data_IF_453480480227
#
_entry.id   IF_453480480227
#
_cell.length_a   1.000
_cell.length_b   1.000
_cell.length_c   1.000
_cell.angle_alpha   90.00
_cell.angle_beta   90.00
_cell.angle_gamma   90.00
#
_symmetry.space_group_name_H-M   'P 1'
#
loop_
_entity.id
_entity.type
_entity.pdbx_description
1 polymer ?
#
# COMPACT_ATOMS: atom_id res chain seq x y z
N UNK A 1 -16.84 20.84 -7.94
CA UNK A 1 -18.20 21.82 -7.38
C UNK A 1 -18.97 21.26 -6.17
N UNK A 2 -19.32 21.86 -5.31
CA UNK A 2 -20.36 21.65 -4.44
C UNK A 2 -21.29 20.57 -4.43
N UNK A 3 -21.66 20.49 -5.66
CA UNK A 3 -23.03 19.88 -6.48
C UNK A 3 -22.53 18.37 -6.51
N UNK A 4 -21.25 18.41 -6.50
CA UNK A 4 -20.51 17.04 -6.61
C UNK A 4 -20.12 16.37 -5.59
N UNK A 5 -20.59 16.75 -5.07
CA UNK A 5 -19.98 16.17 -3.00
C UNK A 5 -21.41 14.93 -3.18
N UNK A 6 -21.21 13.87 -2.37
CA UNK A 6 -21.89 13.14 -1.95
C UNK A 6 -22.16 13.27 -0.88
N UNK A 7 -23.94 13.22 -0.52
CA UNK A 7 -24.56 12.93 1.00
C UNK A 7 -23.83 11.64 1.59
N UNK A 8 -23.93 11.68 2.81
CA UNK A 8 -23.70 10.41 3.69
C UNK A 8 -24.63 9.25 3.17
N UNK A 9 -25.95 9.77 2.89
CA UNK A 9 -27.08 8.53 2.64
C UNK A 9 -26.66 7.99 1.32
N UNK A 10 -26.26 9.22 -0.22
CA UNK A 10 -25.83 8.66 -1.25
C UNK A 10 -24.92 7.68 -0.99
N UNK A 11 -23.35 8.16 -0.27
CA UNK A 11 -22.35 6.86 -0.20
C UNK A 11 -22.98 5.44 0.61
N UNK A 12 -23.39 5.65 1.40
CA UNK A 12 -24.15 4.42 1.89
C UNK A 12 -24.79 3.66 0.54
N UNK A 13 -25.97 4.43 0.05
CA UNK A 13 -26.62 3.58 -0.92
C UNK A 13 -25.94 2.98 -2.35
N UNK A 14 -24.90 3.64 -2.79
CA UNK A 14 -24.04 3.05 -3.66
C UNK A 14 -22.98 2.61 -3.24
N UNK A 15 -22.73 2.00 -1.60
CA UNK A 15 -21.97 1.38 -0.97
C UNK A 15 -22.70 0.00 -1.19
N UNK A 16 -24.06 -0.41 -0.58
CA UNK A 16 -24.98 -1.41 -0.57
C UNK A 16 -25.59 -1.47 -2.11
N UNK A 17 -25.52 -1.03 -2.79
CA UNK A 17 -25.95 -1.20 -4.53
C UNK A 17 -25.39 -1.81 -5.54
N UNK A 18 -23.90 -1.26 -5.22
CA UNK A 18 -23.22 -1.49 -6.07
C UNK A 18 -21.81 -1.85 -5.56
N UNK A 19 -21.22 -1.14 -4.86
CA UNK A 19 -19.67 -1.12 -4.12
C UNK A 19 -19.64 -3.24 -3.78
N UNK A 20 -20.71 -3.35 -3.10
CA UNK A 20 -21.03 -4.50 -2.27
C UNK A 20 -21.04 -5.78 -2.69
N UNK A 21 -21.88 -5.76 -4.17
CA UNK A 21 -22.26 -6.43 -5.03
C UNK A 21 -20.80 -6.88 -6.09
N UNK A 22 -20.36 -5.57 -6.60
CA UNK A 22 -19.20 -5.92 -6.55
C UNK A 22 -18.00 -6.42 -6.58
N UNK A 23 -17.70 -5.83 -5.47
CA UNK A 23 -16.26 -6.54 -4.50
C UNK A 23 -16.20 -6.80 -3.66
N UNK A 24 -17.36 -7.41 -2.71
CA UNK A 24 -17.60 -7.97 -1.50
C UNK A 24 -18.41 -9.37 -1.59
N UNK A 25 -19.25 -9.31 -2.69
CA UNK A 25 -20.33 -10.66 -2.45
C UNK A 25 -19.40 -11.49 -3.35
N UNK A 26 -18.57 -11.46 -4.05
CA UNK A 26 -18.17 -12.94 -4.51
C UNK A 26 -17.11 -13.45 -3.54
N UNK A 27 -16.82 -12.80 -2.57
CA UNK A 27 -15.98 -13.62 -0.90
C UNK A 27 -17.38 -14.47 -0.24
N UNK A 28 -18.06 -14.17 0.07
CA UNK A 28 -18.98 -14.39 1.06
C UNK A 28 -19.63 -15.99 0.14
N UNK A 29 -19.41 -16.23 -1.11
CA UNK A 29 -19.50 -17.64 -1.28
C UNK A 29 -18.65 -19.11 -0.52
N UNK A 30 -17.52 -18.47 -0.04
CA UNK A 30 -16.69 -19.71 0.52
C UNK A 30 -17.05 -19.52 1.97
N UNK A 31 -17.99 -19.24 2.63
CA UNK A 31 -18.45 -19.81 4.17
C UNK A 31 -17.24 -19.33 4.82
N UNK A 32 -16.85 -18.48 4.80
CA UNK A 32 -15.91 -17.91 6.24
C UNK A 32 -16.53 -17.86 7.56
N UNK A 33 -17.35 -17.37 7.69
CA UNK A 33 -18.38 -17.55 8.73
C UNK A 33 -18.39 -18.59 9.37
N UNK A 34 -18.16 -19.62 8.91
CA UNK A 34 -18.67 -21.12 9.05
C UNK A 34 -17.66 -22.17 9.75
N UNK A 35 -16.46 -21.89 9.18
CA UNK A 35 -15.05 -22.74 9.38
C UNK A 35 -14.49 -22.73 10.59
N UNK A 36 -15.04 -21.69 11.60
CA UNK A 36 -14.15 -21.76 13.16
C UNK A 36 -13.44 -21.27 12.94
N UNK A 37 -12.36 -20.38 12.12
CA UNK A 37 -10.98 -20.29 11.73
C UNK A 37 -11.13 -18.64 12.29
N UNK A 38 -9.75 -18.16 13.04
CA UNK A 38 -9.76 -16.98 13.15
C UNK A 38 -9.66 -15.86 11.31
N UNK A 39 -10.06 -14.74 11.57
CA UNK A 39 -10.14 -14.27 9.84
C UNK A 39 -8.36 -13.70 9.71
N UNK A 40 -7.74 -13.72 8.46
CA UNK A 40 -6.68 -12.75 8.69
C UNK A 40 -6.68 -11.28 7.89
N UNK A 41 -6.43 -10.43 8.15
CA UNK A 41 -6.09 -9.07 7.90
C UNK A 41 -4.25 -8.56 7.36
N UNK A 42 -4.35 -8.86 5.79
CA UNK A 42 -2.97 -8.40 5.21
C UNK A 42 -2.70 -7.41 4.93
N UNK A 43 -2.40 -5.38 5.65
CA UNK A 43 -2.01 -4.71 5.51
C UNK A 43 -0.75 -4.20 4.91
N UNK A 44 -0.80 -3.86 3.87
CA UNK A 44 0.20 -3.02 2.71
C UNK A 44 0.18 -1.65 2.71
N UNK A 45 1.03 -1.45 3.56
CA UNK A 45 1.24 -0.13 3.88
C UNK A 45 2.52 0.36 3.00
N UNK A 46 3.09 1.32 2.31
CA UNK A 46 4.07 2.41 2.04
C UNK A 46 3.76 3.36 0.69
N UNK A 47 4.80 4.31 0.70
CA UNK A 47 4.50 5.51 -0.26
C UNK A 47 3.89 5.08 -1.52
N UNK A 48 3.60 6.11 -2.32
CA UNK A 48 3.20 5.83 -3.46
C UNK A 48 4.51 5.96 -4.53
N UNK A 49 4.47 4.95 -5.83
CA UNK A 49 5.98 4.19 -6.04
C UNK A 49 6.79 3.22 -5.41
N UNK A 50 6.53 3.47 -4.33
CA UNK A 50 7.11 2.38 -3.58
C UNK A 50 7.16 1.10 -4.01
N UNK A 51 6.61 0.43 -5.18
CA UNK A 51 6.64 -0.66 -5.75
C UNK A 51 5.43 -1.88 -5.06
N UNK A 52 4.25 -1.13 -3.93
CA UNK A 52 3.30 -2.29 -3.71
C UNK A 52 2.57 -3.33 -5.02
N UNK A 53 2.38 -2.92 -5.85
CA UNK A 53 2.11 -3.54 -6.95
C UNK A 53 2.94 -4.99 -7.55
N UNK A 54 4.50 -4.80 -6.80
CA UNK A 54 4.73 -5.84 -7.02
C UNK A 54 4.84 -6.87 -5.30
N UNK A 55 4.57 -5.99 -4.52
CA UNK A 55 4.31 -6.89 -3.35
C UNK A 55 3.09 -7.60 -2.51
N UNK A 56 1.67 -6.88 -3.24
CA UNK A 56 0.50 -7.44 -3.08
C UNK A 56 0.50 -8.58 -3.83
N UNK A 57 0.36 -9.05 -4.96
CA UNK A 57 0.45 -10.35 -5.23
C UNK A 57 0.57 -10.82 -4.76
N UNK A 58 2.01 -11.00 -4.60
CA UNK A 58 2.90 -12.25 -3.64
C UNK A 58 2.71 -13.01 -2.00
N UNK A 59 1.86 -11.54 -1.35
CA UNK A 59 1.40 -11.49 0.00
C UNK A 59 -0.40 -12.07 -0.22
N UNK A 60 -1.40 -12.07 -1.45
CA UNK A 60 -2.64 -12.41 -1.50
C UNK A 60 -2.25 -13.78 -2.16
N UNK A 61 -1.07 -14.14 -2.91
CA UNK A 61 -1.25 -15.37 -3.46
C UNK A 61 -0.79 -16.25 -2.20
N UNK A 62 -0.29 -15.95 -1.55
CA UNK A 62 0.48 -16.65 -0.25
C UNK A 62 -1.02 -16.84 0.27
N UNK A 63 -1.99 -15.55 0.75
CA UNK A 63 -3.01 -15.84 1.76
C UNK A 63 -4.06 -16.65 1.33
N UNK A 64 -4.24 -16.86 -0.44
CA UNK A 64 -4.84 -17.35 -1.08
C UNK A 64 -4.73 -18.98 -1.04
N UNK A 65 -3.38 -19.15 -0.72
CA UNK A 65 -2.77 -20.16 -0.95
C UNK A 65 -2.90 -21.19 0.56
N UNK A 66 -3.06 -20.58 1.69
CA UNK A 66 -2.79 -20.42 2.97
C UNK A 66 -4.47 -20.81 3.03
N UNK A 67 -5.27 -20.02 2.78
CA UNK A 67 -6.79 -19.86 2.99
C UNK A 67 -7.53 -20.98 2.54
N UNK A 68 -7.25 -21.18 0.98
CA UNK A 68 -7.47 -22.11 -0.05
C UNK A 68 -8.50 -21.23 -0.62
N UNK A 69 -8.72 -19.82 -0.77
CA UNK A 69 -9.48 -19.10 -1.26
C UNK A 69 -9.03 -17.80 -1.18
N UNK A 70 -9.43 -16.95 -2.36
CA UNK A 70 -8.92 -15.49 -2.64
C UNK A 70 -9.25 -14.46 -1.34
N UNK A 71 -8.45 -14.11 -0.81
CA UNK A 71 -8.74 -12.94 -0.12
C UNK A 71 -9.53 -11.89 -0.63
N UNK A 72 -10.41 -11.20 0.46
CA UNK A 72 -10.78 -9.77 -0.83
C UNK A 72 -9.51 -8.55 -0.25
N UNK A 73 -9.38 -8.31 -1.73
CA UNK A 73 -8.28 -6.99 -2.14
C UNK A 73 -8.89 -5.52 -2.05
N UNK A 74 -8.67 -4.99 -0.85
CA UNK A 74 -9.34 -3.65 -1.04
C UNK A 74 -8.28 -2.83 -1.17
N UNK A 75 -8.43 -1.66 -2.06
CA UNK A 75 -7.49 -0.71 -2.16
C UNK A 75 -8.32 0.47 -2.76
N UNK A 76 -8.20 1.76 -1.91
CA UNK A 76 -9.36 3.30 -1.77
C UNK A 76 -9.41 3.52 -3.06
N UNK A 77 -8.16 3.86 -3.90
CA UNK A 77 -7.88 4.03 -5.18
C UNK A 77 -8.78 3.90 -6.11
N UNK A 78 -9.06 2.14 -6.53
CA UNK A 78 -9.97 1.75 -6.88
C UNK A 78 -11.34 2.47 -6.54
N UNK A 79 -11.66 2.55 -5.45
CA UNK A 79 -13.51 3.29 -4.99
C UNK A 79 -13.93 4.23 -5.92
N UNK A 80 -12.85 4.88 -6.17
CA UNK A 80 -13.02 6.46 -7.35
C UNK A 80 -13.85 5.97 -8.47
N UNK A 81 -13.72 4.99 -9.06
CA UNK A 81 -14.72 4.63 -10.44
C UNK A 81 -16.24 4.37 -9.80
N UNK A 82 -16.74 3.95 -8.63
CA UNK A 82 -17.82 4.44 -8.17
C UNK A 82 -18.52 5.88 -8.26
N UNK A 83 -17.81 6.62 -7.82
CA UNK A 83 -18.34 7.90 -7.75
C UNK A 83 -18.69 8.89 -8.79
N UNK A 84 -20.37 9.10 -8.85
CA UNK A 84 -21.20 9.33 -9.57
C UNK A 84 -20.24 10.26 -10.86
N UNK A 85 -19.73 11.45 -10.12
CA UNK A 85 -19.00 12.22 -11.04
C UNK A 85 -17.68 12.02 -11.70
N UNK A 86 -16.79 10.92 -11.27
CA UNK A 86 -15.94 10.73 -11.13
C UNK A 86 -15.63 10.78 -12.51
N UNK A 87 -16.49 9.80 -14.01
CA UNK A 87 -15.58 10.08 -15.42
C UNK A 87 -16.13 11.33 -16.21
N UNK A 88 -16.76 11.82 -15.82
CA UNK A 88 -17.07 13.26 -16.20
C UNK A 88 -16.37 14.11 -15.34
N UNK A 89 -15.74 14.64 -14.18
CA UNK A 89 -14.60 15.14 -14.31
C UNK A 89 -13.46 14.79 -14.61
N UNK A 90 -13.13 13.16 -14.75
CA UNK A 90 -12.24 12.89 -15.24
C UNK A 90 -11.67 13.39 -17.28
N UNK A 91 -12.89 13.17 -17.66
CA UNK A 91 -13.11 13.97 -19.00
C UNK A 91 -12.74 15.75 -19.17
N UNK A 92 -13.59 15.95 -18.16
CA UNK A 92 -13.20 17.67 -18.49
C UNK A 92 -12.11 18.54 -17.52
N UNK A 93 -11.59 17.99 -16.60
CA UNK A 93 -10.40 18.30 -15.45
C UNK A 93 -9.64 17.00 -15.16
N UNK A 94 -9.37 16.14 -15.41
CA UNK A 94 -8.05 14.92 -14.91
C UNK A 94 -7.21 15.30 -13.79
N UNK A 95 -6.72 16.24 -13.53
CA UNK A 95 -6.33 16.55 -12.42
C UNK A 95 -6.59 16.67 -11.40
N UNK A 96 -8.26 17.17 -11.33
CA UNK A 96 -8.91 17.09 -10.39
C UNK A 96 -9.89 16.23 -9.99
N UNK A 97 -10.00 15.02 -10.70
CA UNK A 97 -10.66 13.98 -10.62
C UNK A 97 -10.47 12.58 -9.61
N UNK A 98 -9.17 13.08 -9.23
CA UNK A 98 -8.89 12.32 -7.95
C UNK A 98 -9.10 12.99 -6.80
N UNK A 99 -8.78 14.37 -6.47
CA UNK A 99 -9.12 14.92 -5.45
C UNK A 99 -10.77 14.95 -4.88
N UNK A 100 -11.78 15.26 -6.06
CA UNK A 100 -13.20 14.89 -6.27
C UNK A 100 -13.57 13.95 -5.27
N UNK A 101 -13.46 12.56 -6.07
CA UNK A 101 -13.68 11.34 -5.82
C UNK A 101 -12.82 10.28 -4.65
N UNK A 102 -11.76 11.08 -4.04
CA UNK A 102 -10.77 10.37 -2.43
C UNK A 102 -11.72 10.38 -1.29
N UNK A 103 -12.27 11.80 -1.14
CA UNK A 103 -13.14 11.92 0.15
C UNK A 103 -14.35 10.31 0.22
N UNK A 104 -14.86 10.10 -1.00
CA UNK A 104 -16.07 9.32 -0.79
C UNK A 104 -15.47 7.54 -1.02
N UNK A 105 -13.87 7.44 -1.71
CA UNK A 105 -13.69 6.58 -2.16
C UNK A 105 -12.88 6.25 -0.69
N UNK A 106 -12.40 7.00 0.47
CA UNK A 106 -12.05 6.55 1.76
C UNK A 106 -13.15 6.00 2.50
N UNK A 107 -14.08 6.65 2.16
CA UNK A 107 -15.71 6.37 3.44
C UNK A 107 -15.62 5.10 2.60
N UNK A 108 -15.96 4.46 1.57
CA UNK A 108 -16.01 2.94 0.71
C UNK A 108 -15.27 2.59 1.62
N UNK A 109 -13.90 2.32 1.31
CA UNK A 109 -13.01 1.57 1.86
C UNK A 109 -13.04 1.48 3.42
N UNK A 110 -13.31 2.04 3.98
CA UNK A 110 -14.06 2.23 5.54
C UNK A 110 -15.04 1.26 5.86
N UNK A 111 -16.02 1.49 4.70
CA UNK A 111 -17.39 0.49 4.22
C UNK A 111 -17.01 -0.97 4.40
N UNK A 112 -16.44 -1.20 3.32
CA UNK A 112 -15.82 -2.02 2.90
C UNK A 112 -14.83 -2.97 4.07
N UNK A 113 -14.26 -2.44 4.78
CA UNK A 113 -13.37 -3.47 5.88
C UNK A 113 -14.25 -3.57 7.10
N UNK A 114 -15.17 -2.77 7.34
CA UNK A 114 -16.25 -2.98 8.03
C UNK A 114 -17.47 -3.89 7.89
N UNK A 115 -17.70 -3.77 6.98
CA UNK A 115 -18.46 -4.88 6.42
C UNK A 115 -17.54 -6.86 5.88
N UNK A 116 -16.10 -6.44 6.12
CA UNK A 116 -15.38 -7.40 6.20
C UNK A 116 -15.84 -8.33 7.48
N UNK A 117 -15.40 -7.60 8.19
CA UNK A 117 -15.39 -7.70 9.49
C UNK A 117 -16.42 -8.43 10.54
N UNK A 118 -17.52 -7.81 10.04
CA UNK A 118 -18.92 -8.38 9.97
C UNK A 118 -19.32 -9.86 9.47
N UNK A 119 -18.66 -10.30 8.01
CA UNK A 119 -18.47 -10.93 7.54
C UNK A 119 -17.25 -12.30 7.33
N UNK A 120 -16.29 -11.69 8.78
CA UNK A 120 -14.90 -12.97 8.74
C UNK A 120 -14.25 -12.69 7.76
N UNK A 121 -14.61 -11.92 6.82
CA UNK A 121 -13.82 -12.22 5.33
C UNK A 121 -12.28 -11.92 5.54
N UNK A 122 -11.15 -13.17 5.14
CA UNK A 122 -9.93 -12.39 4.86
C UNK A 122 -10.06 -11.53 4.06
N UNK A 123 -9.05 -10.71 4.19
CA UNK A 123 -8.40 -9.35 3.28
C UNK A 123 -7.01 -9.09 3.09
N UNK A 124 -6.56 -8.43 2.17
CA UNK A 124 -5.71 -7.70 2.01
C UNK A 124 -5.92 -6.09 1.74
N UNK A 125 -5.39 -5.36 2.59
CA UNK A 125 -5.46 -3.79 2.24
C UNK A 125 -4.43 -3.26 1.84
N UNK A 126 -4.48 -2.30 0.61
CA UNK A 126 -3.30 -1.18 0.62
C UNK A 126 -3.59 -0.02 1.23
N UNK A 127 -2.45 0.30 1.83
CA UNK A 127 -2.88 1.87 2.04
C UNK A 127 -1.12 2.50 1.16
N UNK A 128 -1.46 3.71 1.01
CA UNK A 128 -0.31 4.73 0.52
C UNK A 128 0.56 5.35 1.87
N UNK A 129 -0.46 5.56 2.67
CA UNK A 129 -0.38 6.01 3.87
C UNK A 129 -0.54 7.54 3.89
N UNK A 130 -0.99 7.97 3.09
CA UNK A 130 -1.19 9.41 2.99
C UNK A 130 -1.78 10.52 4.16
N UNK A 131 -2.39 9.16 4.71
CA UNK A 131 -3.06 9.88 5.95
C UNK A 131 -3.24 8.83 6.94
N UNK A 132 -1.93 8.92 7.98
CA UNK A 132 -2.03 8.21 8.36
C UNK A 132 -2.73 7.65 9.61
N UNK A 133 -3.10 8.27 9.93
CA UNK A 133 -4.52 7.87 10.74
C UNK A 133 -5.50 7.02 9.95
N UNK A 134 -5.56 7.05 8.92
CA UNK A 134 -6.83 6.18 7.96
C UNK A 134 -6.23 4.80 8.42
N UNK A 135 -5.11 4.38 7.89
CA UNK A 135 -3.91 3.23 7.88
C UNK A 135 -4.13 2.83 9.71
N UNK A 136 -3.56 3.72 11.03
CA UNK A 136 -3.94 3.38 12.05
C UNK A 136 -5.76 2.71 12.62
N UNK A 137 -6.47 3.51 11.63
CA UNK A 137 -7.87 3.35 12.15
C UNK A 137 -8.32 1.72 11.57
N UNK A 138 -7.56 1.84 10.04
CA UNK A 138 -7.86 -0.17 9.50
C UNK A 138 -7.13 -0.88 10.52
N UNK A 139 -5.72 -0.89 11.08
CA UNK A 139 -5.70 -2.05 11.61
C UNK A 139 -6.19 -1.81 12.91
N UNK A 140 -6.56 -1.09 13.74
CA UNK A 140 -7.53 -1.09 15.03
C UNK A 140 -8.71 -1.77 14.51
N UNK A 141 -9.66 -1.83 13.60
CA UNK A 141 -10.84 -1.86 13.12
C UNK A 141 -10.59 -3.98 13.28
N UNK A 142 -9.95 -4.27 12.14
CA UNK A 142 -9.21 -5.48 11.89
C UNK A 142 -9.12 -6.43 13.45
N UNK A 143 -8.04 -5.48 14.03
CA UNK A 143 -7.54 -6.01 15.36
C UNK A 143 -8.61 -6.46 16.41
N UNK A 144 -9.44 -5.14 16.21
CA UNK A 144 -11.09 -5.13 17.40
C UNK A 144 -11.96 -6.31 17.21
N UNK A 145 -12.13 -6.55 16.04
CA UNK A 145 -12.99 -7.33 15.06
C UNK A 145 -12.06 -9.18 15.01
N UNK A 146 -11.11 -9.16 15.90
CA UNK A 146 -10.72 -10.69 15.90
C UNK A 146 -9.70 -10.85 15.11
N UNK A 147 -9.29 -10.24 13.98
CA UNK A 147 -7.98 -11.29 12.94
C UNK A 147 -6.98 -11.03 13.99
N UNK A 148 -6.50 -11.84 12.85
CA UNK A 148 -4.75 -11.98 13.23
C UNK A 148 -4.63 -10.75 12.20
N UNK A 149 -3.16 -9.98 12.45
CA UNK A 149 -3.49 -8.97 11.71
C UNK A 149 -1.77 -8.30 11.01
N UNK A 150 -1.86 -8.94 9.84
CA UNK A 150 -0.14 -9.20 9.37
C UNK A 150 0.39 -7.73 8.52
N UNK A 151 1.11 -7.36 9.07
CA UNK A 151 1.38 -5.56 8.51
C UNK A 151 2.32 -5.87 7.37
N UNK A 152 2.59 -5.29 6.05
CA UNK A 152 3.67 -5.53 5.27
C UNK A 152 4.32 -3.53 5.21
N UNK A 153 5.48 -3.15 5.37
CA UNK A 153 6.00 -1.83 5.70
C UNK A 153 6.94 -1.95 3.93
N UNK A 154 6.50 -1.13 3.23
CA UNK A 154 7.49 -1.16 1.91
C UNK A 154 8.31 -0.22 2.20
N UNK A 155 9.62 -0.09 2.59
CA UNK A 155 10.45 0.97 2.86
C UNK A 155 11.75 1.23 2.01
N UNK A 156 11.18 2.13 1.44
CA UNK A 156 12.29 2.48 -0.45
C UNK A 156 12.86 3.93 -0.28
N UNK A 157 13.78 4.53 -0.51
CA UNK A 157 14.68 5.56 -0.57
C UNK A 157 13.69 6.77 -1.42
N UNK A 158 13.21 7.49 -0.97
CA UNK A 158 12.60 8.46 -1.18
C UNK A 158 13.00 8.75 -2.98
N UNK A 159 13.97 9.07 -3.26
CA UNK A 159 14.44 9.33 -4.92
C UNK A 159 14.11 7.80 -5.88
N UNK A 160 14.12 6.74 -4.89
CA UNK A 160 13.91 5.44 -5.97
C UNK A 160 12.12 6.01 -6.39
N UNK A 161 11.69 6.04 -5.40
CA UNK A 161 9.95 6.58 -4.91
C UNK A 161 9.73 7.13 -6.11
N UNK A 162 9.86 8.26 -5.85
CA UNK A 162 10.15 9.39 -6.84
C UNK A 162 10.46 8.91 -8.30
N UNK A 163 11.57 8.29 -8.58
CA UNK A 163 11.79 8.15 -10.06
C UNK A 163 10.70 7.09 -10.34
N UNK A 164 10.42 5.84 -9.47
CA UNK A 164 9.44 5.36 -9.99
C UNK A 164 7.96 5.75 -10.09
N UNK A 165 7.57 6.85 -9.79
CA UNK A 165 6.08 7.45 -10.26
C UNK A 165 6.46 8.34 -11.91
N UNK A 166 7.70 8.54 -12.18
CA UNK A 166 8.09 9.33 -13.46
C UNK A 166 7.77 7.95 -14.38
N UNK A 167 8.65 6.97 -14.02
CA UNK A 167 8.88 6.04 -15.41
C UNK A 167 7.50 5.51 -15.34
N UNK A 168 6.73 5.16 -14.24
CA UNK A 168 5.57 3.97 -14.51
C UNK A 168 4.37 4.85 -15.55
N UNK A 169 4.37 6.18 -15.27
CA UNK A 169 3.94 7.43 -15.94
C UNK A 169 4.04 7.38 -17.18
N UNK A 170 5.15 7.65 -17.67
CA UNK A 170 5.90 8.00 -19.23
C UNK A 170 6.12 6.80 -19.89
N UNK A 171 6.38 5.32 -19.32
CA UNK A 171 6.28 4.08 -20.20
C UNK A 171 4.72 3.66 -20.05
N UNK A 172 3.87 4.32 -19.35
CA UNK A 172 2.35 3.62 -19.60
C UNK A 172 2.45 2.33 -19.07
N UNK A 173 2.89 2.03 -17.97
CA UNK A 173 2.98 0.82 -17.79
C UNK A 173 1.70 0.09 -16.86
N UNK A 174 1.19 -1.12 -17.16
CA UNK A 174 0.08 -1.30 -16.41
C UNK A 174 0.03 -1.44 -15.13
N UNK A 175 0.92 -1.46 -14.44
CA UNK A 175 1.33 -0.99 -12.75
C UNK A 175 0.29 0.52 -12.39
N UNK A 176 0.64 1.63 -13.47
CA UNK A 176 -0.14 2.74 -13.56
C UNK A 176 -1.40 2.78 -13.50
N UNK A 177 -2.28 1.88 -14.35
CA UNK A 177 -3.23 1.89 -14.22
C UNK A 177 -4.01 0.93 -13.15
N UNK A 178 -4.16 1.27 -11.74
CA UNK A 178 -4.13 0.55 -11.17
C UNK A 178 -5.88 -0.03 -11.47
N UNK A 179 -6.63 -1.00 -11.40
CA UNK A 179 -8.14 -1.47 -10.85
C UNK A 179 -8.71 -0.70 -12.05
N UNK A 180 -7.64 -1.00 -13.61
CA UNK A 180 -8.56 0.10 -14.31
C UNK A 180 -8.87 1.59 -15.01
N UNK A 181 -8.53 1.89 -13.47
CA UNK A 181 -8.21 3.59 -12.75
C UNK A 181 -7.11 3.70 -14.54
N UNK A 182 -7.41 5.30 -14.92
CA UNK A 182 -6.80 5.87 -16.06
C UNK A 182 -5.33 6.41 -16.11
N UNK A 183 -4.60 6.09 -16.52
CA UNK A 183 -3.32 6.80 -16.65
C UNK A 183 -2.83 8.03 -15.53
N UNK A 184 -2.02 7.84 -14.51
CA UNK A 184 -2.45 9.80 -13.63
C UNK A 184 -1.16 9.61 -13.36
N UNK A 185 -0.46 10.90 -13.17
CA UNK A 185 0.78 11.40 -12.96
C UNK A 185 0.36 11.81 -10.71
N UNK A 186 1.00 11.17 -10.01
CA UNK A 186 0.89 11.53 -8.84
C UNK A 186 1.74 12.74 -8.63
N UNK A 187 1.28 13.49 -8.18
CA UNK A 187 1.69 14.42 -7.13
C UNK A 187 2.93 15.03 -6.43
N UNK A 188 4.08 15.45 -6.90
CA UNK A 188 4.78 15.25 -5.41
C UNK A 188 4.28 15.74 -4.12
N UNK A 189 3.59 16.19 -3.86
CA UNK A 189 2.60 16.76 -2.45
C UNK A 189 2.09 15.34 -1.82
N UNK A 190 1.60 14.63 -2.80
CA UNK A 190 0.88 13.80 -2.36
C UNK A 190 1.88 12.18 -2.23
N UNK A 191 3.34 12.63 -2.82
CA UNK A 191 3.93 11.33 -2.38
C UNK A 191 4.77 11.71 -1.76
N UNK A 192 5.15 12.56 -1.10
CA UNK A 192 5.30 13.13 0.29
C UNK A 192 4.68 13.27 1.31
N UNK A 193 3.86 13.65 1.23
CA UNK A 193 2.26 13.66 2.27
C UNK A 193 2.78 11.67 2.41
N UNK A 194 2.71 10.78 1.36
CA UNK A 194 2.38 9.31 1.42
C UNK A 194 4.29 9.07 2.52
N UNK A 195 5.07 9.63 1.73
CA UNK A 195 6.61 9.23 2.76
C UNK A 195 6.83 9.59 3.70
N UNK A 196 6.52 10.59 4.59
CA UNK A 196 6.02 11.18 6.13
C UNK A 196 4.93 10.75 6.70
N UNK A 197 4.31 10.16 5.89
CA UNK A 197 2.87 9.26 7.12
C UNK A 197 3.68 7.70 7.10
N UNK A 198 4.43 7.21 6.35
CA UNK A 198 5.01 6.02 7.08
C UNK A 198 5.13 5.61 7.82
N UNK A 199 6.32 6.89 8.78
CA UNK A 199 7.19 6.95 10.03
C UNK A 199 6.21 6.71 11.09
N UNK A 200 4.86 7.44 10.65
CA UNK A 200 4.17 7.78 12.15
C UNK A 200 3.36 6.13 11.84
N UNK A 201 2.65 5.42 11.16
CA UNK A 201 2.57 4.11 10.57
C UNK A 201 3.30 2.97 11.39
N UNK A 202 4.66 3.35 10.88
CA UNK A 202 5.38 2.32 11.55
C UNK A 202 5.54 2.48 12.94
N UNK A 203 5.71 3.38 13.34
CA UNK A 203 5.83 3.94 15.08
C UNK A 203 4.52 2.98 15.72
N UNK A 204 3.25 3.20 14.72
CA UNK A 204 1.77 3.08 15.18
C UNK A 204 2.11 1.33 15.67
N UNK A 205 2.87 0.76 14.52
CA UNK A 205 2.97 -0.70 14.54
C UNK A 205 3.83 -1.40 15.82
N UNK A 206 5.03 -0.23 16.32
CA UNK A 206 5.70 -0.53 17.31
C UNK A 206 4.85 -0.75 18.43
N UNK A 207 4.23 0.28 18.61
CA UNK A 207 3.73 0.76 19.86
C UNK A 207 2.49 0.66 20.43
N UNK A 208 1.62 -0.25 19.01
CA UNK A 208 0.14 -0.81 19.59
C UNK A 208 0.51 -2.02 19.64
N UNK A 209 -0.95 -2.70 19.99
CA UNK A 209 -1.30 -4.07 19.62
C UNK A 209 -1.95 -4.29 18.21
N UNK A 210 -2.06 -3.58 17.75
CA UNK A 210 -3.22 -3.76 16.56
C UNK A 210 -2.40 -4.56 14.97
N UNK A 211 -1.34 -4.89 15.87
CA UNK A 211 -0.68 -5.79 14.76
C UNK A 211 -0.15 -7.11 15.74
N UNK A 212 -0.42 -8.15 14.62
CA UNK A 212 0.22 -9.29 15.67
C UNK A 212 1.69 -9.65 14.76
N UNK A 213 1.70 -9.35 13.17
CA UNK A 213 3.09 -9.46 12.82
C UNK A 213 3.55 -8.26 12.03
N UNK A 214 4.61 -7.95 11.97
CA UNK A 214 5.46 -6.80 11.32
C UNK A 214 6.25 -7.38 10.35
N UNK A 215 6.22 -7.30 8.92
CA UNK A 215 7.72 -6.87 7.75
C UNK A 215 7.97 -5.38 7.56
N UNK A 216 9.01 -5.19 7.55
CA UNK A 216 9.97 -4.39 6.36
C UNK A 216 10.74 -4.72 5.26
N UNK A 217 9.67 -4.87 3.79
CA UNK A 217 10.85 -4.81 2.91
C UNK A 217 11.07 -3.91 1.72
N UNK A 218 12.38 -3.94 1.49
CA UNK A 218 12.31 -3.08 0.68
C UNK A 218 11.71 -3.52 -1.25
N UNK A 219 12.22 -2.94 -2.29
CA UNK A 219 11.93 -3.53 -3.86
C UNK A 219 12.23 -4.55 -3.79
N UNK A 220 12.05 -5.52 -4.85
CA UNK A 220 12.08 -6.93 -5.06
C UNK A 220 11.36 -7.80 -3.97
N UNK A 221 10.73 -7.48 -2.45
CA UNK A 221 10.16 -8.13 -1.49
C UNK A 221 11.41 -8.65 -0.94
N UNK A 222 12.53 -7.94 -0.86
CA UNK A 222 13.39 -8.43 0.21
C UNK A 222 13.55 -8.08 1.43
N UNK A 223 13.41 -9.12 2.51
CA UNK A 223 12.96 -8.92 3.95
C UNK A 223 14.38 -8.13 4.62
N UNK A 224 14.20 -6.76 5.49
CA UNK A 224 14.52 -6.04 5.83
C UNK A 224 14.50 -6.16 7.46
N UNK A 225 13.38 -6.63 8.27
CA UNK A 225 13.01 -6.78 9.43
C UNK A 225 11.85 -7.62 9.46
N UNK A 226 11.37 -8.16 10.34
CA UNK A 226 10.19 -9.15 10.78
C UNK A 226 9.99 -9.26 12.44
N UNK A 227 8.80 -9.20 12.91
CA UNK A 227 8.67 -9.35 14.19
C UNK A 227 7.57 -9.47 13.96
N UNK A 228 6.89 -10.66 15.45
CA UNK A 228 5.64 -11.59 15.53
C UNK A 228 5.35 -11.19 16.74
N UNK A 229 3.93 -11.38 17.96
CA UNK A 229 3.87 -11.37 19.08
C UNK A 229 3.38 -12.73 19.32
N UNK A 230 4.44 -13.39 20.40
CA UNK A 230 4.18 -14.61 20.79
C UNK A 230 2.58 -14.54 21.62
N UNK A 231 1.79 -15.20 21.36
CA UNK A 231 0.29 -15.45 21.88
C UNK A 231 -0.45 -13.81 22.11
N UNK A 232 -0.23 -13.15 20.60
CA UNK A 232 -0.77 -12.13 20.39
C UNK A 232 -0.20 -11.37 20.61
N UNK A 233 0.42 -10.96 22.53
CA UNK A 233 0.64 -10.19 23.10
C UNK A 233 1.74 -9.41 23.03
N UNK A 234 3.13 -10.02 22.90
CA UNK A 234 4.27 -9.67 23.46
C UNK A 234 5.29 -9.52 22.55
N UNK A 235 6.25 -8.99 21.70
CA UNK A 235 6.56 -9.10 20.28
C UNK A 235 8.10 -10.20 20.84
N UNK A 236 8.04 -10.96 20.13
CA UNK A 236 9.13 -12.13 20.23
C UNK A 236 10.96 -11.12 20.33
N UNK A 237 11.04 -10.31 19.37
CA UNK A 237 11.85 -9.06 19.49
C UNK A 237 11.63 -8.10 19.86
N UNK A 238 12.62 -6.91 19.99
CA UNK A 238 12.18 -5.58 20.09
C UNK A 238 11.97 -5.13 18.82
N UNK A 239 10.76 -4.17 19.69
CA UNK A 239 9.88 -3.42 18.39
C UNK A 239 10.79 -2.34 17.93
N UNK A 240 10.57 -2.82 16.53
CA UNK A 240 11.70 -1.83 15.48
C UNK A 240 11.55 -2.00 14.28
N UNK A 241 10.49 -1.88 13.77
CA UNK A 241 9.61 -1.49 12.18
C UNK A 241 10.12 -0.28 11.76
N UNK A 242 9.96 0.98 12.35
CA UNK A 242 10.02 2.27 12.42
C UNK A 242 11.64 2.44 12.78
N UNK A 243 12.85 2.12 12.54
CA UNK A 243 13.94 1.91 12.85
C UNK A 243 14.26 1.48 11.15
N UNK A 244 13.80 0.19 11.08
CA UNK A 244 14.16 -0.89 9.98
C UNK A 244 13.87 0.25 8.66
N UNK A 245 12.72 0.84 9.05
CA UNK A 245 12.25 1.78 7.98
C UNK A 245 13.27 3.13 7.26
N UNK A 246 13.52 3.95 8.70
CA UNK A 246 14.69 4.67 8.69
C UNK A 246 15.54 4.17 8.00
N UNK A 247 16.20 3.13 8.65
CA UNK A 247 17.58 3.06 8.07
C UNK A 247 18.05 2.41 6.44
N UNK A 248 16.71 1.58 6.33
CA UNK A 248 16.50 1.16 4.55
C UNK A 248 16.04 3.01 3.79
N UNK A 249 15.53 3.55 4.28
CA UNK A 249 15.33 4.85 3.71
C UNK A 249 16.86 5.53 3.57
N UNK A 250 17.55 5.53 4.43
CA UNK A 250 19.03 6.17 4.47
C UNK A 250 20.03 5.70 3.80
N UNK A 251 20.14 4.42 3.98
CA UNK A 251 21.07 4.02 3.11
C UNK A 251 21.65 3.97 1.63
N UNK A 252 22.76 4.10 1.08
CA UNK A 252 23.80 3.86 0.10
C UNK A 252 22.86 3.14 -1.28
N UNK A 253 22.69 3.21 -2.43
CA UNK A 253 22.48 1.98 -3.15
C UNK A 253 23.34 1.29 -3.32
N UNK A 254 22.01 -0.27 -3.82
CA UNK A 254 23.17 -0.57 -4.14
C UNK A 254 23.76 -0.49 -5.54
N UNK A 255 24.75 -1.26 -6.09
CA UNK A 255 25.02 -0.71 -7.51
C UNK A 255 24.40 -1.37 -8.60
N UNK A 256 23.33 -2.15 -8.31
CA UNK A 256 22.20 -2.62 -8.89
C UNK A 256 21.19 -1.38 -8.92
N UNK A 257 20.70 -0.74 -7.95
CA UNK A 257 19.99 0.37 -7.56
C UNK A 257 20.63 1.53 -8.72
N UNK A 258 21.46 2.09 -8.46
CA UNK A 258 22.06 3.16 -9.29
C UNK A 258 22.44 2.98 -10.51
N UNK A 259 22.36 1.91 -10.83
CA UNK A 259 22.13 1.54 -12.18
C UNK A 259 20.83 1.46 -12.55
N UNK A 260 20.34 1.28 -12.54
CA UNK A 260 18.76 0.79 -13.34
C UNK A 260 18.30 2.24 -12.94
N UNK A 261 18.56 2.85 -12.04
CA UNK A 261 18.24 4.65 -11.71
C UNK A 261 18.63 5.68 -12.73
N UNK A 262 19.51 5.36 -12.90
CA UNK A 262 20.79 6.05 -14.53
C UNK A 262 19.84 5.37 -15.66
N UNK A 263 19.55 4.28 -15.53
CA UNK A 263 19.15 3.99 -17.21
C UNK A 263 17.48 4.17 -17.27
N UNK A 264 16.86 4.44 -16.18
CA UNK A 264 15.40 5.26 -15.91
C UNK A 264 15.29 6.81 -16.02
N UNK A 265 16.55 7.85 -15.65
CA UNK A 265 17.17 8.70 -16.11
C UNK A 265 16.84 9.15 -17.26
N UNK A 266 18.08 8.49 -17.85
CA UNK A 266 18.25 8.38 -19.39
C UNK A 266 17.16 8.08 -20.26
N UNK A 267 16.05 7.45 -20.14
CA UNK A 267 15.22 6.61 -20.58
C UNK A 267 14.21 8.57 -20.77
N UNK A 268 14.20 8.64 -19.47
CA UNK A 268 12.80 9.93 -19.23
C UNK A 268 13.53 11.15 -19.86
N UNK A 269 14.88 11.48 -19.73
CA UNK A 269 15.24 12.79 -20.75
C UNK A 269 15.38 12.71 -21.84
N UNK A 270 15.12 11.19 -22.67
CA UNK A 270 14.30 11.56 -24.03
C UNK A 270 13.12 11.85 -24.33
N UNK A 271 12.19 12.32 -23.12
CA UNK A 271 11.10 13.20 -23.56
C UNK A 271 11.11 14.73 -23.85
N UNK A 272 12.29 15.31 -23.19
CA UNK A 272 12.67 16.49 -23.82
C UNK A 272 11.49 17.29 -23.05
N UNK A 273 11.09 17.08 -22.09
CA UNK A 273 10.12 17.73 -21.02
C UNK A 273 10.57 18.91 -20.12
N UNK A 274 11.03 19.98 -20.04
CA UNK A 274 10.97 20.55 -18.87
C UNK A 274 10.86 20.21 -17.51
N UNK A 275 9.77 19.90 -17.45
CA UNK A 275 8.96 19.69 -15.87
C UNK A 275 9.30 18.21 -15.71
N UNK A 276 9.95 17.42 -16.90
CA UNK A 276 10.50 16.02 -16.26
C UNK A 276 11.94 16.38 -15.62
N UNK A 277 12.25 17.21 -16.68
CA UNK A 277 13.56 17.22 -16.40
C UNK A 277 14.13 17.95 -14.66
N UNK A 278 13.34 18.85 -14.62
CA UNK A 278 13.24 19.75 -13.59
C UNK A 278 13.08 18.42 -11.95
N UNK A 279 12.29 17.35 -12.22
CA UNK A 279 11.96 16.28 -11.24
C UNK A 279 13.07 15.77 -10.91
N UNK A 280 13.57 15.50 -12.06
CA UNK A 280 14.68 14.48 -12.76
C UNK A 280 16.06 15.26 -12.05
N UNK A 281 16.25 16.38 -12.00
CA UNK A 281 17.45 17.11 -11.35
C UNK A 281 17.09 16.66 -9.61
N UNK A 282 16.28 17.39 -9.31
CA UNK A 282 15.88 17.13 -7.84
C UNK A 282 16.23 15.81 -7.10
N UNK A 283 15.53 14.66 -8.13
CA UNK A 283 15.49 13.47 -7.71
C UNK A 283 17.44 13.05 -7.73
N UNK A 284 18.36 13.08 -9.03
CA UNK A 284 19.93 12.85 -9.12
C UNK A 284 20.16 13.88 -7.79
N UNK A 285 19.75 14.65 -7.42
CA UNK A 285 19.97 15.07 -5.92
C UNK A 285 20.08 14.63 -4.69
N UNK A 286 19.03 13.89 -4.85
CA UNK A 286 19.00 12.97 -3.75
C UNK A 286 19.84 11.80 -3.54
N UNK A 287 19.69 11.08 -5.37
CA UNK A 287 20.51 10.19 -5.37
C UNK A 287 21.86 10.45 -4.94
N UNK A 288 22.56 11.67 -5.35
CA UNK A 288 23.78 11.57 -4.58
C UNK A 288 24.13 11.67 -3.34
N UNK A 289 23.17 12.68 -2.11
CA UNK A 289 23.28 12.56 -1.24
C UNK A 289 23.20 11.16 -0.88
N UNK A 290 22.26 10.10 -1.10
CA UNK A 290 22.47 8.48 -0.91
C UNK A 290 23.85 8.13 -0.91
N UNK A 291 24.20 8.45 -2.13
CA UNK A 291 25.71 7.55 -2.52
C UNK A 291 25.38 6.36 -2.66
N UNK A 292 26.87 5.85 -3.32
CA UNK A 292 26.54 4.51 -3.97
C UNK A 292 27.29 3.49 -2.97
N UNK A 293 27.26 2.59 -3.21
CA UNK A 293 28.09 1.07 -2.26
C UNK A 293 27.75 0.85 -0.94
N UNK A 294 28.83 0.23 -0.72
CA UNK A 294 28.13 -0.69 0.86
C UNK A 294 29.60 0.10 2.05
N UNK A 295 28.42 0.75 2.99
CA UNK A 295 29.10 1.08 3.83
C UNK A 295 28.76 0.24 5.00
N UNK A 296 29.50 -0.96 4.78
CA UNK A 296 29.84 -1.70 6.15
C UNK A 296 28.62 -2.36 6.87
N UNK A 297 27.62 -2.12 6.63
CA UNK A 297 26.44 -2.85 8.21
C UNK A 297 25.02 -3.04 7.69
N UNK A 298 24.61 -3.19 6.71
CA UNK A 298 23.61 -3.78 5.56
C UNK A 298 23.46 -5.16 6.08
N UNK A 299 22.78 -6.14 6.93
CA UNK A 299 22.60 -7.25 6.70
C UNK A 299 22.28 -7.93 5.63
N UNK A 300 22.71 -9.46 5.53
CA UNK A 300 22.21 -9.81 4.56
C UNK A 300 21.02 -10.11 3.76
N UNK A 301 20.40 -9.72 2.72
CA UNK A 301 19.08 -9.44 2.79
C UNK A 301 18.33 -10.86 2.11
N UNK A 302 17.59 -11.37 2.82
CA UNK A 302 17.00 -12.31 2.15
C UNK A 302 15.39 -12.19 1.20
N UNK A 303 15.01 -12.87 0.44
CA UNK A 303 13.49 -13.00 -0.23
C UNK A 303 12.74 -13.26 0.79
N UNK A 304 11.76 -12.48 0.23
CA UNK A 304 10.44 -12.57 1.64
C UNK A 304 9.42 -13.62 1.12
N UNK A 305 9.62 -14.87 2.41
CA UNK A 305 9.29 -15.90 1.92
C UNK A 305 7.35 -15.68 2.62
N UNK A 306 6.63 -15.32 1.68
CA UNK A 306 5.40 -14.84 1.52
C UNK A 306 4.72 -15.87 2.64
N UNK A 307 4.50 -16.78 2.45
CA UNK A 307 4.03 -18.37 2.91
C UNK A 307 4.27 -18.13 4.04
N UNK A 308 5.59 -17.80 4.63
CA UNK A 308 6.23 -18.11 5.98
C UNK A 308 6.00 -16.50 7.22
N UNK A 309 5.20 -15.10 6.15
CA UNK A 309 4.72 -14.22 6.75
C UNK A 309 2.85 -14.79 7.04
N UNK A 310 2.30 -15.28 5.93
CA UNK A 310 0.77 -15.19 6.40
C UNK A 310 1.04 -16.03 7.52
N UNK A 311 0.18 -16.05 8.51
CA UNK A 311 0.07 -17.64 9.59
C UNK A 311 -0.53 -18.76 9.26
N UNK A 312 -0.28 -19.57 9.89
CA UNK A 312 -1.23 -20.64 9.97
C UNK A 312 -2.54 -20.81 10.84
N UNK A 313 -3.34 -21.52 10.22
CA UNK A 313 -4.97 -21.56 10.89
C UNK A 313 -4.19 -21.80 12.51
N UNK A 314 -4.58 -21.14 13.23
CA UNK A 314 -4.76 -21.37 14.46
C UNK A 314 -5.70 -22.82 15.00
N UNK A 315 -5.50 -23.66 15.24
CA UNK A 315 -6.54 -24.67 15.50
C UNK A 315 -7.82 -24.54 16.47
#
# INVERSE_FOLDING_TARGET
PPAWRLSAADRQAIFTSTILPAELAPHLSHHHQHDGKQPLAVLIVGQTGAGKTRLAPALRDALAARRRRAPAHLIADTYKTYHPHYAACLAAAPERASALASPDARAWLTMACAYAVAHRLDVLVESACRHPDDFCHLADVFHAGGYAVCAAVLAVPEALSRLGILVRYHRNAPEARSGGLPLRLTPQAVHDDSYRGLEYAARFLDEGPAADSVIVVRRNNMLVYKNERADGRVWRGDAGALRALEMERARALSEEEARTAREDVEELRKLRDPKVDAEIQEIEGLIEKLGVGHDGQLPTLEPLQATEFIPDDIE
#
